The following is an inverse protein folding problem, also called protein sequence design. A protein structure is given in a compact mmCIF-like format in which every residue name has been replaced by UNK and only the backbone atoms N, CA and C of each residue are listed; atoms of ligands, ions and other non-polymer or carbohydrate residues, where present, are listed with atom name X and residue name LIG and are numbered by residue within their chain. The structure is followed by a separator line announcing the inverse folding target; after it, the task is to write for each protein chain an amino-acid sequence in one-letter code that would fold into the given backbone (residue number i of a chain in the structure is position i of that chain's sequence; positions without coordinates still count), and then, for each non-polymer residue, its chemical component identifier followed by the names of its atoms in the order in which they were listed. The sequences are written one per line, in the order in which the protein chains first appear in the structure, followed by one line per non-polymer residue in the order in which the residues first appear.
data_IF_995581806597
#
_entry.id   IF_995581806597
#
_cell.length_a   1.000
_cell.length_b   1.000
_cell.length_c   1.000
_cell.angle_alpha   90.00
_cell.angle_beta   90.00
_cell.angle_gamma   90.00
#
_symmetry.space_group_name_H-M   'P 1'
#
loop_
_entity.id
_entity.type
_entity.pdbx_description
1 polymer ?
#
# COMPACT_ATOMS: atom_id res chain seq x y z
N UNK A 1 11.95 14.15 49.32
CA UNK A 1 12.73 13.67 48.16
C UNK A 1 11.41 13.20 47.35
N UNK A 2 11.03 12.64 46.31
CA UNK A 2 9.69 12.37 45.58
C UNK A 2 10.44 10.84 45.27
N UNK A 3 9.86 9.79 45.34
CA UNK A 3 10.94 8.24 45.27
C UNK A 3 9.82 7.85 43.74
N UNK A 4 10.46 7.69 42.62
CA UNK A 4 10.15 6.97 41.33
C UNK A 4 9.77 5.60 41.53
N UNK A 5 8.36 5.22 41.00
CA UNK A 5 7.78 4.44 41.23
C UNK A 5 7.61 3.49 39.43
N UNK A 6 9.13 2.57 39.58
CA UNK A 6 9.00 1.65 38.28
C UNK A 6 7.72 1.24 37.45
N UNK A 7 7.23 1.07 36.08
CA UNK A 7 6.30 0.48 35.91
C UNK A 7 6.83 -0.92 35.21
N UNK A 8 6.81 -2.21 36.25
CA UNK A 8 6.57 -3.04 35.55
C UNK A 8 5.88 -3.52 34.16
N UNK A 9 6.56 -3.16 33.19
CA UNK A 9 5.81 -4.20 31.97
C UNK A 9 5.55 -6.11 31.95
N UNK A 10 4.43 -5.98 32.14
CA UNK A 10 4.20 -7.52 31.96
C UNK A 10 4.22 -7.52 30.66
N UNK A 11 5.16 -8.72 30.20
CA UNK A 11 5.29 -9.23 29.11
C UNK A 11 3.98 -10.05 28.55
N UNK A 12 3.25 -10.01 27.70
CA UNK A 12 1.77 -10.56 27.23
C UNK A 12 2.37 -11.55 25.78
N UNK A 13 2.64 -12.70 26.82
CA UNK A 13 3.38 -13.66 25.06
C UNK A 13 2.22 -14.30 24.14
N UNK A 14 2.19 -13.50 22.97
CA UNK A 14 0.92 -13.91 21.80
C UNK A 14 1.24 -15.07 21.77
N UNK A 15 0.22 -15.98 22.25
CA UNK A 15 0.18 -17.10 21.69
C UNK A 15 -0.78 -17.43 20.40
N UNK A 16 -0.03 -17.88 19.35
CA UNK A 16 -0.65 -17.94 18.08
C UNK A 16 -1.71 -18.77 18.00
N UNK A 17 -2.94 -18.05 16.57
CA UNK A 17 -4.20 -18.68 16.63
C UNK A 17 -4.05 -20.20 16.60
N UNK A 18 -4.76 -20.79 17.39
CA UNK A 18 -4.58 -22.63 16.97
C UNK A 18 -5.72 -22.92 15.69
N UNK A 19 -5.82 -22.52 14.48
CA UNK A 19 -6.61 -22.80 13.19
C UNK A 19 -6.32 -22.85 12.09
N UNK A 20 -5.00 -23.52 12.24
CA UNK A 20 -3.71 -23.79 11.23
C UNK A 20 -4.16 -25.22 10.67
N UNK A 21 -5.00 -25.23 9.54
CA UNK A 21 -5.56 -26.78 9.08
C UNK A 21 -3.82 -27.62 8.22
N UNK A 22 -3.32 -28.11 8.40
CA UNK A 22 -2.08 -28.58 7.99
C UNK A 22 -2.06 -29.06 6.33
N UNK A 23 -3.33 -29.30 5.79
CA UNK A 23 -3.74 -30.25 4.81
C UNK A 23 -3.95 -29.54 3.23
N UNK A 24 -3.96 -28.25 3.59
CA UNK A 24 -4.27 -26.58 2.62
C UNK A 24 -3.29 -26.52 1.73
N UNK A 25 -3.10 -27.55 0.16
CA UNK A 25 -2.11 -27.26 -0.57
C UNK A 25 -2.92 -25.75 -0.84
N UNK A 26 -2.33 -24.90 -0.93
CA UNK A 26 -1.96 -23.42 -1.10
C UNK A 26 -1.23 -23.44 -2.21
N UNK A 27 -1.67 -23.32 -3.11
CA UNK A 27 -0.84 -23.26 -4.26
C UNK A 27 -0.33 -21.67 -4.24
N UNK A 28 0.75 -20.86 -3.48
CA UNK A 28 1.09 -19.86 -3.17
C UNK A 28 0.60 -19.06 -4.03
N UNK A 29 -0.64 -17.89 -3.61
CA UNK A 29 -0.64 -17.12 -4.27
C UNK A 29 0.66 -15.89 -4.15
N UNK A 30 1.21 -15.87 -5.70
CA UNK A 30 2.44 -15.35 -5.93
C UNK A 30 2.58 -13.89 -4.76
N UNK A 31 3.72 -14.14 -3.92
CA UNK A 31 3.69 -12.99 -2.79
C UNK A 31 4.49 -12.09 -3.17
N UNK A 32 3.42 -11.38 -4.33
CA UNK A 32 3.91 -10.08 -5.22
C UNK A 32 3.79 -9.13 -3.33
N UNK A 33 4.93 -9.05 -3.21
CA UNK A 33 5.44 -7.97 -1.85
C UNK A 33 4.10 -6.93 -2.63
N UNK A 34 3.57 -6.31 -1.51
CA UNK A 34 2.84 -4.88 -1.34
C UNK A 34 3.93 -4.07 -2.48
N UNK A 35 4.92 -3.89 -2.23
CA UNK A 35 5.42 -2.79 -3.47
C UNK A 35 5.48 -3.66 -5.08
N UNK A 36 5.63 -4.82 -5.39
CA UNK A 36 5.54 -5.03 -7.12
C UNK A 36 3.64 -5.21 -7.29
N UNK A 37 2.74 -5.23 -6.34
CA UNK A 37 1.50 -4.65 -6.76
C UNK A 37 1.39 -2.93 -6.90
N UNK A 38 1.96 -2.46 -5.90
CA UNK A 38 2.07 -0.63 -6.36
C UNK A 38 2.68 -0.33 -7.64
N UNK A 39 3.87 -0.58 -7.42
CA UNK A 39 4.79 -0.72 -9.22
C UNK A 39 3.95 -0.64 -10.36
N UNK A 40 3.15 -2.02 -10.46
CA UNK A 40 2.01 -2.78 -11.53
C UNK A 40 1.47 -1.59 -11.54
N UNK A 41 0.35 -0.92 -10.74
CA UNK A 41 -0.61 -0.07 -10.42
C UNK A 41 -0.12 1.12 -11.05
N UNK A 42 1.06 1.34 -10.54
CA UNK A 42 1.53 2.54 -10.96
C UNK A 42 1.68 2.71 -12.82
N UNK A 43 1.45 1.69 -13.40
CA UNK A 43 1.58 1.97 -14.88
C UNK A 43 0.19 2.39 -14.82
N UNK A 44 -0.49 1.51 -14.51
CA UNK A 44 -2.15 2.01 -14.82
C UNK A 44 -2.37 3.78 -14.23
N UNK A 45 -1.56 4.00 -13.57
CA UNK A 45 -1.79 5.19 -13.00
C UNK A 45 -0.76 6.02 -14.27
N UNK A 46 0.01 5.70 -14.52
CA UNK A 46 0.82 6.40 -15.79
C UNK A 46 0.11 7.25 -16.63
N UNK A 47 -0.98 6.05 -17.26
CA UNK A 47 -1.89 6.97 -18.29
C UNK A 47 -2.98 8.21 -17.51
N UNK A 48 -3.00 8.26 -16.46
CA UNK A 48 -4.27 8.99 -15.95
C UNK A 48 -3.34 10.25 -15.51
N UNK A 49 -1.69 10.57 -15.01
CA UNK A 49 -0.83 11.55 -14.75
C UNK A 49 -0.35 12.40 -15.56
N UNK A 50 -0.32 11.66 -16.60
CA UNK A 50 0.11 12.54 -17.97
C UNK A 50 2.15 12.42 -17.94
N UNK A 51 2.27 12.27 -19.28
CA UNK A 51 3.91 11.82 -18.99
C UNK A 51 5.10 12.82 -18.71
N UNK A 52 4.91 13.97 -18.61
CA UNK A 52 5.28 14.96 -18.09
C UNK A 52 5.88 15.01 -16.82
N UNK A 53 4.90 14.38 -15.68
CA UNK A 53 5.24 14.06 -14.32
C UNK A 53 5.35 13.17 -13.40
N UNK A 54 5.66 12.13 -14.39
CA UNK A 54 6.05 10.59 -13.91
C UNK A 54 7.24 10.96 -12.73
N UNK A 55 8.29 11.55 -12.87
CA UNK A 55 9.17 11.78 -12.05
C UNK A 55 8.86 12.32 -10.65
N UNK A 56 7.93 13.51 -10.50
CA UNK A 56 7.28 13.85 -9.36
C UNK A 56 6.52 13.53 -8.83
N UNK A 57 5.74 12.30 -9.07
CA UNK A 57 5.31 11.49 -8.69
C UNK A 57 5.68 10.31 -8.09
N UNK A 58 7.12 10.05 -9.02
CA UNK A 58 7.09 8.57 -8.28
C UNK A 58 8.04 8.77 -7.03
N UNK A 59 8.61 10.60 -7.21
CA UNK A 59 9.27 11.18 -5.86
C UNK A 59 7.99 11.30 -4.25
N UNK A 60 7.05 11.79 -5.10
CA UNK A 60 5.94 12.27 -3.73
C UNK A 60 5.57 10.40 -3.26
N UNK A 61 5.36 9.47 -4.25
CA UNK A 61 4.74 7.87 -3.91
C UNK A 61 5.99 7.50 -2.84
N UNK A 62 7.25 7.65 -3.23
CA UNK A 62 8.86 7.31 -2.59
C UNK A 62 8.13 7.46 -1.31
N UNK A 63 8.28 9.48 -0.97
CA UNK A 63 8.38 10.01 0.31
C UNK A 63 6.73 9.13 1.34
N UNK A 64 6.13 8.85 0.45
CA UNK A 64 5.11 8.30 1.11
C UNK A 64 4.96 7.03 1.75
N UNK A 65 5.45 5.71 0.81
CA UNK A 65 5.87 4.63 1.26
C UNK A 65 7.04 4.69 2.76
N UNK A 66 7.79 5.80 2.30
CA UNK A 66 8.28 6.06 3.73
C UNK A 66 8.44 6.25 4.90
N UNK A 67 7.01 6.97 4.66
CA UNK A 67 6.15 7.85 5.72
C UNK A 67 6.54 9.04 6.05
N UNK A 68 7.28 9.90 5.28
CA UNK A 68 7.80 11.03 5.29
C UNK A 68 6.95 12.17 3.94
N UNK A 69 6.84 13.39 4.41
CA UNK A 69 6.34 14.38 3.79
C UNK A 69 7.44 15.41 3.07
N UNK A 70 6.20 16.87 2.70
CA UNK A 70 7.19 17.48 1.77
C UNK A 70 8.38 17.92 2.69
N UNK A 71 8.64 18.33 3.64
CA UNK A 71 9.54 18.93 4.59
C UNK A 71 11.17 18.01 3.86
N UNK A 72 10.56 16.65 4.33
CA UNK A 72 11.99 15.46 4.67
C UNK A 72 12.19 15.64 2.65
N UNK A 73 11.56 15.50 1.92
CA UNK A 73 11.72 15.64 0.27
C UNK A 73 12.91 16.37 -0.05
N UNK A 74 12.06 18.35 0.55
CA UNK A 74 13.06 19.41 0.29
C UNK A 74 14.24 19.09 0.42
N UNK A 75 13.98 18.72 2.43
CA UNK A 75 15.57 18.53 2.81
C UNK A 75 16.71 17.61 1.90
N UNK A 76 16.11 16.48 1.34
CA UNK A 76 16.74 15.73 1.04
C UNK A 76 17.46 16.32 -0.41
N UNK A 77 15.98 16.54 -1.28
CA UNK A 77 17.22 17.15 -2.13
C UNK A 77 17.99 18.63 -2.33
N UNK A 78 18.10 19.24 -1.13
CA UNK A 78 18.72 19.77 -0.68
C UNK A 78 19.98 19.78 -0.98
N UNK A 79 20.26 18.85 0.02
CA UNK A 79 21.39 18.17 0.04
C UNK A 79 21.89 17.49 -1.22
N UNK A 80 21.41 17.41 -1.59
CA UNK A 80 22.10 17.07 -2.99
C UNK A 80 22.36 18.27 -4.10
N UNK A 81 21.88 19.30 -3.95
CA UNK A 81 21.66 20.67 -4.59
C UNK A 81 20.74 20.51 -5.84
N UNK A 82 19.60 19.91 -5.94
CA UNK A 82 18.58 20.21 -6.58
C UNK A 82 17.25 20.82 -5.69
N UNK A 83 16.63 21.09 -7.14
CA UNK A 83 15.25 21.95 -6.66
C UNK A 83 14.05 21.14 -6.61
N UNK A 84 13.59 21.20 -5.00
CA UNK A 84 12.43 20.64 -4.59
C UNK A 84 11.24 21.61 -5.46
N UNK A 85 9.84 20.60 -5.70
CA UNK A 85 8.52 21.28 -6.04
C UNK A 85 8.10 22.12 -5.09
N UNK A 86 6.99 22.74 -5.97
CA UNK A 86 6.23 23.73 -4.17
C UNK A 86 5.61 22.71 -3.89
N UNK A 87 5.38 23.79 -2.74
CA UNK A 87 5.02 22.72 -1.32
C UNK A 87 3.28 22.25 -1.92
N UNK A 88 2.31 23.46 -2.89
CA UNK A 88 1.16 23.22 -3.55
C UNK A 88 1.20 21.90 -4.76
N UNK A 89 2.61 22.30 -5.35
CA UNK A 89 3.09 20.99 -6.68
C UNK A 89 2.77 19.61 -5.68
N UNK A 90 3.94 19.34 -4.61
CA UNK A 90 3.57 18.09 -4.03
C UNK A 90 2.20 17.79 -3.10
N UNK A 91 1.24 18.77 -2.53
CA UNK A 91 -0.27 18.22 -2.36
C UNK A 91 -0.78 17.98 -3.43
N UNK A 92 -0.81 18.06 -4.63
CA UNK A 92 -1.72 18.08 -5.76
C UNK A 92 -1.11 16.68 -6.43
N UNK A 93 0.23 16.27 -6.16
CA UNK A 93 0.58 14.89 -6.18
C UNK A 93 0.20 13.94 -6.00
N UNK A 94 0.31 14.32 -4.17
CA UNK A 94 -0.35 13.40 -3.34
C UNK A 94 -1.48 12.99 -3.55
N UNK A 95 -2.50 14.11 -3.88
CA UNK A 95 -4.11 13.97 -4.39
C UNK A 95 -4.22 13.38 -5.10
N UNK A 96 -3.76 13.24 -6.28
CA UNK A 96 -3.70 12.29 -7.35
C UNK A 96 -3.46 11.18 -7.65
N UNK A 97 -2.67 10.79 -6.27
CA UNK A 97 -1.89 9.29 -6.10
C UNK A 97 -2.91 8.56 -4.93
N UNK A 98 -3.71 9.62 -4.23
CA UNK A 98 -4.59 9.14 -3.56
C UNK A 98 -5.95 8.51 -4.32
N UNK A 99 -6.45 9.22 -4.80
CA UNK A 99 -7.84 9.32 -5.79
C UNK A 99 -7.16 7.68 -6.45
N UNK A 100 -6.41 8.03 -7.72
CA UNK A 100 -6.19 7.09 -8.36
C UNK A 100 -5.84 5.67 -6.78
N UNK A 101 -5.09 5.41 -6.13
CA UNK A 101 -5.31 4.08 -5.77
C UNK A 101 -6.39 3.79 -4.87
N UNK A 102 -7.27 4.69 -4.44
CA UNK A 102 -8.84 4.61 -4.26
C UNK A 102 -9.58 3.92 -5.71
N UNK A 103 -9.57 4.35 -6.87
CA UNK A 103 -10.00 3.88 -7.84
C UNK A 103 -9.95 2.61 -8.41
N UNK A 104 -8.41 2.13 -8.06
CA UNK A 104 -7.72 1.17 -8.29
C UNK A 104 -8.15 -0.13 -6.82
N UNK A 105 -8.58 0.22 -5.91
CA UNK A 105 -8.52 -0.58 -4.93
C UNK A 105 -10.06 -0.72 -4.85
N UNK A 106 -11.13 0.64 -5.50
CA UNK A 106 -12.60 -0.28 -5.93
C UNK A 106 -12.87 -1.01 -6.87
N UNK A 107 -12.12 -0.70 -8.09
CA UNK A 107 -12.02 -2.00 -8.83
C UNK A 107 -11.67 -3.21 -8.70
N UNK A 108 -10.53 -3.56 -8.52
CA UNK A 108 -10.17 -4.68 -7.32
C UNK A 108 -10.96 -5.13 -6.53
N UNK A 109 -11.91 -4.43 -5.70
CA UNK A 109 -12.77 -5.09 -4.77
C UNK A 109 -13.78 -5.63 -5.45
N UNK A 110 -14.39 -4.68 -7.01
CA UNK A 110 -15.41 -5.48 -7.40
C UNK A 110 -15.08 -6.59 -8.15
N UNK A 111 -13.83 -6.61 -9.28
CA UNK A 111 -13.58 -8.00 -9.42
C UNK A 111 -13.36 -9.57 -8.67
N UNK A 112 -12.31 -8.96 -7.37
CA UNK A 112 -12.80 -9.99 -6.29
C UNK A 112 -13.95 -10.56 -6.03
N UNK A 113 -14.90 -9.68 -5.94
CA UNK A 113 -16.23 -9.93 -5.57
C UNK A 113 -17.25 -10.93 -6.58
N UNK A 114 -17.04 -10.14 -7.95
CA UNK A 114 -17.50 -11.11 -9.13
C UNK A 114 -16.86 -12.95 -9.00
N UNK A 115 -15.25 -12.95 -9.25
CA UNK A 115 -14.80 -14.13 -8.90
C UNK A 115 -15.29 -14.83 -7.79
N UNK A 116 -15.82 -14.50 -7.06
CA UNK A 116 -15.90 -15.24 -5.52
C UNK A 116 -17.24 -16.01 -5.69
N UNK A 117 -18.22 -14.96 -6.71
CA UNK A 117 -19.70 -15.14 -7.17
C UNK A 117 -19.49 -15.94 -7.97
N UNK A 118 -18.49 -16.32 -8.80
CA UNK A 118 -18.22 -17.13 -9.79
C UNK A 118 -18.01 -18.58 -9.70
N UNK A 119 -16.89 -18.67 -8.79
CA UNK A 119 -16.49 -20.02 -8.15
C UNK A 119 -17.73 -20.56 -6.80
N UNK A 120 -18.27 -20.00 -6.29
CA UNK A 120 -19.50 -20.26 -5.61
C UNK A 120 -20.56 -21.09 -6.64
N UNK A 121 -21.19 -20.25 -8.05
CA UNK A 121 -22.02 -20.84 -9.07
C UNK A 121 -21.54 -22.08 -9.10
N UNK A 122 -20.30 -22.48 -9.77
CA UNK A 122 -19.51 -23.53 -10.09
C UNK A 122 -19.29 -24.43 -9.13
N UNK A 123 -18.68 -24.25 -8.06
CA UNK A 123 -19.39 -25.66 -6.90
C UNK A 123 -20.55 -25.96 -6.49
N UNK A 124 -21.17 -25.67 -6.53
CA UNK A 124 -22.94 -25.73 -6.77
C UNK A 124 -23.51 -26.21 -7.66
N UNK A 125 -23.30 -25.86 -9.25
CA UNK A 125 -23.25 -26.89 -10.27
C UNK A 125 -22.32 -28.36 -9.80
N UNK A 126 -21.22 -28.17 -9.76
CA UNK A 126 -20.41 -29.60 -9.43
C UNK A 126 -20.97 -31.09 -8.71
N UNK A 127 -21.66 -30.05 -7.63
CA UNK A 127 -22.64 -31.26 -6.36
C UNK A 127 -23.84 -31.39 -6.89
N UNK A 128 -24.38 -31.39 -8.01
CA UNK A 128 -25.86 -31.53 -8.05
C UNK A 128 -25.86 -32.58 -9.74
#
# INVERSE_FOLDING_TARGET
MPKYRTKRTKNLSFHGNRFTNANQSVEEPATASASKLIMNDYAELKDEIGRKSTLNSLLVLGLRLIGKGFTAGKKLLCTVNLRFMSKSTFRRHEDQLLKAVRCAADKNMKEAATEVRAKKRHQLVVYR
#
